data_IF_300271357762
#
_entry.id   IF_300271357762
#
_cell.length_a   1.000
_cell.length_b   1.000
_cell.length_c   1.000
_cell.angle_alpha   90.00
_cell.angle_beta   90.00
_cell.angle_gamma   90.00
#
_symmetry.space_group_name_H-M   'P 1'
#
loop_
_entity.id
_entity.type
_entity.pdbx_description
1 polymer ?
#
# COMPACT_ATOMS: atom_id res chain seq x y z
N UNK A 1 14.69 19.80 -42.29
CA UNK A 1 13.73 19.15 -42.60
C UNK A 1 13.98 18.08 -41.49
N UNK A 2 13.45 17.62 -40.87
CA UNK A 2 12.24 17.39 -39.97
C UNK A 2 11.44 16.33 -38.90
N UNK A 3 12.83 16.32 -38.22
CA UNK A 3 13.19 15.11 -36.94
C UNK A 3 13.21 15.74 -35.73
N UNK A 4 13.77 16.59 -35.27
CA UNK A 4 13.93 16.85 -33.99
C UNK A 4 12.89 17.75 -33.14
N UNK A 5 11.77 17.72 -34.05
CA UNK A 5 10.06 18.48 -33.41
C UNK A 5 9.58 17.94 -33.22
N UNK A 6 9.35 16.57 -33.30
CA UNK A 6 8.42 15.80 -33.29
C UNK A 6 9.12 15.05 -32.15
N UNK A 7 10.33 14.89 -31.52
CA UNK A 7 10.46 14.16 -30.33
C UNK A 7 10.79 14.97 -29.21
N UNK A 8 10.39 16.93 -29.41
CA UNK A 8 10.06 17.65 -28.59
C UNK A 8 8.86 17.62 -27.98
N UNK A 9 7.72 17.47 -29.43
CA UNK A 9 6.22 17.33 -29.33
C UNK A 9 5.96 16.27 -28.15
N UNK A 10 6.67 15.10 -28.10
CA UNK A 10 6.11 13.61 -27.91
C UNK A 10 6.33 13.63 -26.21
N UNK A 11 7.25 14.45 -25.80
CA UNK A 11 7.90 14.26 -24.11
C UNK A 11 6.96 14.91 -23.22
N UNK A 12 6.51 16.24 -23.98
CA UNK A 12 5.05 16.83 -23.36
C UNK A 12 3.76 15.95 -23.70
N UNK A 13 3.46 15.44 -24.27
CA UNK A 13 2.30 14.65 -24.66
C UNK A 13 2.37 13.15 -23.84
N UNK A 14 3.81 13.07 -23.51
CA UNK A 14 4.20 11.60 -22.65
C UNK A 14 3.75 11.89 -20.92
N UNK A 15 4.07 13.25 -20.58
CA UNK A 15 4.21 13.85 -19.50
C UNK A 15 2.59 14.42 -18.97
N UNK A 16 1.83 14.50 -20.02
CA UNK A 16 0.21 15.08 -20.04
C UNK A 16 -0.27 13.55 -19.66
N UNK A 17 -0.36 12.93 -20.64
CA UNK A 17 -0.45 11.66 -20.35
C UNK A 17 -0.69 10.95 -19.37
N UNK A 18 1.14 11.22 -18.32
CA UNK A 18 1.27 10.42 -16.86
C UNK A 18 0.12 11.35 -15.91
N UNK A 19 0.09 12.57 -16.16
CA UNK A 19 -0.10 13.40 -15.32
C UNK A 19 -1.84 13.65 -15.06
N UNK A 20 -2.51 12.87 -16.61
CA UNK A 20 -3.82 12.82 -16.33
C UNK A 20 -4.12 11.53 -15.61
N UNK A 21 -3.20 10.27 -15.79
CA UNK A 21 -3.23 9.12 -15.55
C UNK A 21 -3.20 8.78 -13.81
N UNK A 22 -2.40 9.94 -13.17
CA UNK A 22 -2.33 10.19 -11.76
C UNK A 22 -3.49 10.39 -11.33
N UNK A 23 -3.59 11.86 -12.14
CA UNK A 23 -5.28 12.55 -11.51
C UNK A 23 -6.09 11.68 -11.60
N UNK A 24 -6.39 10.39 -12.50
CA UNK A 24 -7.87 9.91 -12.72
C UNK A 24 -7.22 8.71 -11.51
N UNK A 25 -6.17 8.40 -10.90
CA UNK A 25 -5.90 7.27 -10.01
C UNK A 25 -6.68 7.85 -8.60
N UNK A 26 -5.58 9.11 -8.27
CA UNK A 26 -6.00 8.97 -7.40
C UNK A 26 -7.69 10.15 -6.75
N UNK A 27 -8.08 10.47 -7.62
CA UNK A 27 -9.84 10.35 -7.56
C UNK A 27 -10.60 9.63 -7.71
N UNK A 28 -10.08 8.58 -8.04
CA UNK A 28 -10.78 6.78 -7.87
C UNK A 28 -10.73 6.86 -6.52
N UNK A 29 -9.42 6.69 -5.91
CA UNK A 29 -8.53 6.37 -4.39
C UNK A 29 -10.05 7.07 -3.16
N UNK A 30 -10.17 8.27 -3.68
CA UNK A 30 -10.80 9.15 -3.11
C UNK A 30 -12.45 8.80 -2.85
N UNK A 31 -12.99 8.51 -4.23
CA UNK A 31 -14.44 8.37 -4.74
C UNK A 31 -14.59 6.71 -4.04
N UNK A 32 -13.61 5.52 -4.03
CA UNK A 32 -13.81 4.35 -3.68
C UNK A 32 -13.70 4.41 -2.24
N UNK A 33 -12.97 5.55 -1.47
CA UNK A 33 -13.05 5.44 0.04
C UNK A 33 -14.37 6.08 0.25
N UNK A 34 -15.15 6.99 -0.01
CA UNK A 34 -15.81 7.35 0.22
C UNK A 34 -17.34 6.94 -0.08
N UNK A 35 -17.25 6.04 -1.40
CA UNK A 35 -18.84 5.71 -2.07
C UNK A 35 -18.78 4.44 -2.23
N UNK A 36 -17.47 3.38 -2.09
CA UNK A 36 -17.05 2.15 -1.84
C UNK A 36 -16.97 1.95 -3.43
N UNK A 37 -17.06 0.42 -3.60
CA UNK A 37 -16.88 0.04 -5.01
C UNK A 37 -18.39 -0.13 -6.32
N UNK A 38 -19.55 1.32 -5.71
CA UNK A 38 -20.37 1.03 -6.62
C UNK A 38 -19.91 2.66 -7.70
N UNK A 39 -18.97 3.17 -7.37
CA UNK A 39 -18.29 4.59 -8.24
C UNK A 39 -18.02 4.14 -9.45
N UNK A 40 -18.95 4.62 -10.58
CA UNK A 40 -18.54 4.53 -12.01
C UNK A 40 -17.11 4.65 -12.73
N UNK A 41 -16.82 4.46 -13.91
CA UNK A 41 -15.59 5.31 -14.38
C UNK A 41 -16.25 6.88 -15.05
N UNK A 42 -17.64 7.05 -15.33
CA UNK A 42 -17.94 8.19 -15.52
C UNK A 42 -18.00 8.91 -14.32
N UNK A 43 -18.23 8.62 -13.06
CA UNK A 43 -18.37 9.01 -11.59
C UNK A 43 -16.89 10.00 -11.46
N UNK A 44 -15.97 8.90 -11.78
CA UNK A 44 -14.39 8.90 -11.44
C UNK A 44 -14.31 10.44 -12.61
N UNK A 45 -14.39 10.28 -14.21
CA UNK A 45 -14.12 11.17 -14.61
C UNK A 45 -14.83 13.05 -14.42
N UNK A 46 -16.55 12.67 -14.21
CA UNK A 46 -16.75 14.00 -13.77
C UNK A 46 -16.34 14.56 -12.11
N UNK A 47 -15.98 13.56 -11.41
CA UNK A 47 -14.92 14.37 -10.32
C UNK A 47 -13.28 14.32 -10.66
N UNK A 48 -13.11 14.16 -11.57
CA UNK A 48 -11.29 14.28 -11.50
C UNK A 48 -11.32 15.80 -12.74
N UNK A 49 -12.13 16.07 -13.00
CA UNK A 49 -12.85 17.41 -14.13
C UNK A 49 -12.52 16.97 -15.45
N UNK A 50 -12.28 15.69 -16.14
CA UNK A 50 -12.04 14.73 -16.96
C UNK A 50 -12.77 14.37 -17.70
N UNK A 51 -12.70 14.77 -19.39
CA UNK A 51 -13.26 14.03 -20.26
C UNK A 51 -13.61 12.02 -19.76
N UNK A 52 -14.69 12.07 -19.94
CA UNK A 52 -15.13 10.35 -20.08
C UNK A 52 -14.19 9.65 -20.70
N UNK A 53 -14.12 9.81 -22.48
CA UNK A 53 -13.34 9.23 -23.10
C UNK A 53 -11.77 9.33 -22.59
N UNK A 54 -11.12 10.30 -22.32
CA UNK A 54 -9.65 10.33 -21.29
C UNK A 54 -9.82 9.05 -20.07
N UNK A 55 -11.17 8.88 -19.39
CA UNK A 55 -10.95 7.69 -18.63
C UNK A 55 -10.69 6.57 -19.47
N UNK A 56 -11.59 6.92 -20.37
CA UNK A 56 -11.74 4.86 -20.83
C UNK A 56 -10.50 4.70 -21.71
N UNK A 57 -10.22 5.38 -22.05
CA UNK A 57 -8.76 5.33 -23.32
C UNK A 57 -7.33 4.63 -21.94
N UNK A 58 -7.73 4.97 -20.77
CA UNK A 58 -6.55 4.92 -20.07
C UNK A 58 -6.94 3.50 -19.57
N UNK A 59 -8.13 3.41 -19.02
CA UNK A 59 -8.94 2.01 -18.36
C UNK A 59 -10.07 1.87 -18.59
N UNK A 60 -9.83 0.45 -19.50
CA UNK A 60 -11.28 0.45 -20.62
C UNK A 60 -12.05 -0.18 -19.75
N UNK A 61 -11.77 -0.66 -18.69
CA UNK A 61 -13.26 -0.85 -17.48
C UNK A 61 -12.69 -0.51 -15.80
N UNK A 62 -13.62 -0.62 -14.91
CA UNK A 62 -13.58 -0.09 -13.62
C UNK A 62 -12.33 -1.39 -12.66
N UNK A 63 -12.36 -2.73 -13.35
CA UNK A 63 -11.00 -3.60 -12.82
C UNK A 63 -9.74 -3.24 -13.44
N UNK A 64 -9.48 -2.65 -14.47
CA UNK A 64 -8.20 -2.16 -14.83
C UNK A 64 -7.85 -0.68 -14.28
N UNK A 65 -8.74 0.01 -13.68
CA UNK A 65 -8.62 0.70 -13.13
C UNK A 65 -7.97 0.73 -11.11
N UNK A 66 -8.55 -0.36 -11.03
CA UNK A 66 -8.32 -1.08 -9.48
C UNK A 66 -6.99 -1.89 -9.45
N UNK A 67 -7.23 -2.75 -10.88
CA UNK A 67 -5.66 -3.40 -11.29
C UNK A 67 -4.53 -2.52 -10.58
N UNK A 68 -4.51 -1.14 -11.33
CA UNK A 68 -3.36 0.01 -11.59
C UNK A 68 -3.37 0.76 -9.94
N UNK A 69 -4.33 0.62 -9.35
CA UNK A 69 -4.38 1.42 -7.66
C UNK A 69 -3.48 -0.16 -7.27
N UNK A 70 -3.87 -1.16 -7.09
CA UNK A 70 -3.41 -2.19 -6.70
C UNK A 70 -1.99 -2.48 -6.85
N UNK A 71 -1.10 -2.18 -8.38
CA UNK A 71 -0.35 -2.15 -8.65
C UNK A 71 0.94 -1.18 -7.66
N UNK A 72 0.21 0.01 -7.39
CA UNK A 72 0.86 0.85 -6.92
C UNK A 72 1.16 0.91 -5.34
N UNK A 73 0.34 -0.21 -5.20
CA UNK A 73 0.63 -0.73 -3.90
C UNK A 73 1.63 -1.59 -3.59
N UNK A 74 1.59 -2.46 -4.31
CA UNK A 74 2.44 -3.77 -4.64
C UNK A 74 4.00 -2.82 -4.87
N UNK A 75 4.32 -2.02 -6.00
CA UNK A 75 5.49 -1.72 -6.26
C UNK A 75 5.98 -0.86 -5.04
N UNK A 76 5.04 0.09 -4.28
CA UNK A 76 5.70 0.45 -3.02
C UNK A 76 6.11 -0.05 -1.54
N UNK A 77 5.07 -1.68 -1.53
CA UNK A 77 5.52 -2.74 -0.72
C UNK A 77 7.05 -3.28 -1.04
N UNK A 78 7.50 -3.75 -2.65
CA UNK A 78 8.34 -4.17 -2.91
C UNK A 78 9.54 -3.01 -3.13
N UNK A 79 9.33 -2.13 -2.77
CA UNK A 79 10.42 -0.83 -2.75
C UNK A 79 10.73 -0.69 -1.64
N UNK A 80 9.69 -0.98 -0.40
CA UNK A 80 10.21 -1.23 0.63
C UNK A 80 11.18 -2.52 0.80
N UNK A 81 10.73 -3.54 0.56
CA UNK A 81 11.18 -4.65 0.53
C UNK A 81 13.01 -4.90 -0.32
N UNK A 82 13.12 -4.26 -1.40
CA UNK A 82 14.12 -3.96 -1.85
C UNK A 82 15.13 -3.23 -0.94
N UNK A 83 14.82 -1.72 -0.52
CA UNK A 83 15.59 -0.87 0.82
C UNK A 83 15.69 -1.99 2.28
N UNK A 84 15.33 -2.67 2.42
CA UNK A 84 15.05 -3.97 3.30
C UNK A 84 16.19 -5.01 3.66
N UNK A 85 16.58 -5.48 1.83
CA UNK A 85 17.34 -6.46 1.59
C UNK A 85 18.80 -5.50 1.11
N UNK A 86 18.57 -4.48 1.28
CA UNK A 86 20.00 -3.49 0.95
C UNK A 86 20.77 -3.57 2.78
N UNK A 87 19.91 -3.95 3.49
CA UNK A 87 20.46 -4.06 5.21
C UNK A 87 21.00 -5.16 5.59
N UNK A 88 21.83 -5.48 5.81
CA UNK A 88 22.87 -6.72 6.33
C UNK A 88 22.24 -6.64 7.59
N UNK A 89 21.60 -5.95 8.80
CA UNK A 89 21.49 -6.24 10.14
C UNK A 89 20.01 -6.38 9.86
N UNK A 90 20.04 -7.81 9.92
CA UNK A 90 18.25 -8.48 10.14
C UNK A 90 17.40 -7.43 10.99
N UNK A 91 17.90 -7.01 12.13
CA UNK A 91 17.10 -5.97 12.97
C UNK A 91 16.50 -4.77 11.86
N UNK A 92 17.75 -4.43 11.48
CA UNK A 92 17.57 -3.09 10.74
C UNK A 92 16.80 -3.19 9.51
N UNK A 93 16.88 -3.97 8.74
CA UNK A 93 16.03 -4.75 7.42
C UNK A 93 14.45 -4.91 7.82
N UNK A 94 14.51 -5.29 9.02
CA UNK A 94 12.93 -5.70 9.25
C UNK A 94 12.50 -4.12 9.42
N UNK A 95 13.00 -3.20 10.43
CA UNK A 95 12.78 -1.81 10.89
C UNK A 95 12.48 -1.13 9.56
N UNK A 96 13.64 -1.42 8.86
CA UNK A 96 13.79 -0.20 7.51
C UNK A 96 11.92 -0.92 6.28
N UNK A 97 11.64 -2.07 6.13
CA UNK A 97 10.87 -2.57 5.68
C UNK A 97 9.21 -2.33 6.62
N UNK A 98 9.04 -2.34 7.91
CA UNK A 98 7.82 -1.82 8.67
C UNK A 98 7.75 -0.11 8.58
N UNK A 99 8.85 0.04 8.76
CA UNK A 99 8.89 2.10 7.84
C UNK A 99 8.42 2.58 6.70
N UNK A 100 8.49 1.59 5.77
CA UNK A 100 8.11 2.09 4.43
C UNK A 100 7.11 1.76 4.93
N UNK A 101 6.13 0.44 4.68
CA UNK A 101 4.87 -0.12 4.73
C UNK A 101 4.10 1.32 5.65
N UNK A 102 4.39 1.42 6.46
CA UNK A 102 3.83 2.67 7.64
C UNK A 102 3.76 4.03 7.13
N UNK A 103 4.85 4.41 6.46
CA UNK A 103 4.80 5.90 5.52
C UNK A 103 4.31 5.55 4.77
N UNK A 104 4.09 4.43 3.66
CA UNK A 104 3.12 4.79 2.44
C UNK A 104 1.52 4.30 2.80
N UNK A 105 1.20 3.85 4.12
CA UNK A 105 -0.28 3.87 4.78
C UNK A 105 -0.40 5.27 4.63
N UNK A 106 0.11 5.89 6.14
CA UNK A 106 0.43 7.40 6.30
C UNK A 106 0.37 8.10 5.01
N UNK A 107 0.73 8.25 3.96
CA UNK A 107 0.62 9.12 2.65
C UNK A 107 -0.75 8.63 2.30
N UNK A 108 -0.90 7.40 1.63
CA UNK A 108 -1.99 7.18 0.73
C UNK A 108 -3.50 6.25 1.70
N UNK A 109 -4.23 6.66 2.73
CA UNK A 109 -5.11 6.10 3.23
C UNK A 109 -6.13 5.97 1.92
N UNK A 110 -6.45 6.55 0.84
CA UNK A 110 -7.49 6.12 -0.06
C UNK A 110 -7.06 5.16 -0.86
N UNK A 111 -6.07 4.72 -0.71
CA UNK A 111 -5.28 3.66 -1.69
C UNK A 111 -5.61 2.35 -0.65
N UNK A 112 -5.36 2.40 0.47
CA UNK A 112 -5.53 1.63 1.69
C UNK A 112 -7.32 1.05 1.73
N UNK A 113 -7.87 1.86 1.70
CA UNK A 113 -9.42 1.95 1.71
C UNK A 113 -9.67 1.69 0.55
N UNK A 114 -9.55 1.76 -0.58
CA UNK A 114 -9.54 0.89 -1.75
C UNK A 114 -9.70 0.02 -2.09
N UNK A 115 -8.15 -0.69 -1.97
CA UNK A 115 -7.66 -2.43 -2.07
C UNK A 115 -8.31 -2.96 -0.81
N UNK A 116 -8.63 -2.35 0.50
CA UNK A 116 -9.92 -3.06 1.57
C UNK A 116 -11.03 -3.55 0.80
N UNK A 117 -11.54 -2.48 0.19
CA UNK A 117 -12.75 -2.45 -0.32
C UNK A 117 -13.16 -3.66 -1.75
N UNK A 118 -11.71 -3.22 -2.62
CA UNK A 118 -11.86 -4.03 -3.60
C UNK A 118 -11.62 -5.64 -4.13
N UNK A 119 -11.33 -5.87 -3.23
CA UNK A 119 -10.86 -7.54 -2.87
C UNK A 119 -11.87 -8.40 -3.86
N UNK A 120 -10.64 -8.67 -4.77
CA UNK A 120 -11.58 -10.03 -5.28
C UNK A 120 -10.18 -11.00 -6.04
N UNK A 121 -10.61 -12.10 -6.17
CA UNK A 121 -9.47 -12.87 -6.64
C UNK A 121 -9.41 -13.29 -8.02
N UNK A 122 -8.37 -12.07 -8.80
CA UNK A 122 -7.97 -12.38 -9.89
C UNK A 122 -6.17 -13.14 -10.01
N UNK A 123 -6.06 -13.47 -10.68
CA UNK A 123 -5.09 -14.44 -10.67
C UNK A 123 -3.97 -13.55 -10.90
N UNK A 124 -3.97 -12.29 -11.44
CA UNK A 124 -2.29 -11.56 -11.36
C UNK A 124 -2.31 -10.55 -10.20
N UNK A 125 -3.68 -9.65 -9.54
CA UNK A 125 -3.37 -9.87 -7.65
C UNK A 125 -2.66 -10.49 -7.21
N UNK A 126 -3.58 -11.97 -7.00
CA UNK A 126 -3.09 -13.39 -6.07
C UNK A 126 -1.73 -13.32 -6.66
N UNK A 127 -1.00 -13.36 -7.97
CA UNK A 127 0.22 -13.88 -8.03
C UNK A 127 1.73 -12.41 -7.31
N UNK A 128 0.78 -11.41 -7.72
CA UNK A 128 1.50 -10.74 -6.89
C UNK A 128 1.42 -10.39 -5.42
N UNK A 129 0.47 -10.59 -4.62
CA UNK A 129 0.27 -11.20 -3.52
C UNK A 129 0.75 -12.03 -2.86
N UNK A 130 0.75 -13.37 -3.07
CA UNK A 130 1.97 -14.20 -2.83
C UNK A 130 3.39 -14.41 -3.25
N UNK A 131 4.10 -13.49 -3.88
CA UNK A 131 5.05 -12.48 -4.09
C UNK A 131 5.62 -11.87 -3.24
N UNK A 132 4.55 -11.13 -2.71
CA UNK A 132 4.88 -10.02 -2.10
C UNK A 132 5.20 -10.78 -0.76
N UNK A 133 4.02 -11.72 -0.33
CA UNK A 133 4.04 -12.60 1.08
C UNK A 133 4.93 -13.36 1.21
N UNK A 134 5.46 -14.11 -0.19
CA UNK A 134 6.78 -14.50 0.25
C UNK A 134 8.37 -14.06 0.76
N UNK A 135 8.25 -12.88 0.05
CA UNK A 135 9.23 -11.38 0.52
C UNK A 135 9.50 -11.46 1.67
N UNK A 136 8.27 -10.80 2.16
CA UNK A 136 7.96 -10.13 3.37
C UNK A 136 8.51 -11.43 4.71
N UNK A 137 7.76 -12.67 4.65
CA UNK A 137 8.28 -13.76 5.25
C UNK A 137 9.70 -14.09 5.25
N UNK A 138 10.32 -13.61 3.92
CA UNK A 138 11.87 -13.84 4.02
C UNK A 138 12.53 -12.98 4.98
N UNK A 139 11.96 -12.01 4.63
CA UNK A 139 12.60 -10.73 5.78
C UNK A 139 12.71 -11.09 7.40
N UNK A 140 11.52 -11.28 7.62
CA UNK A 140 10.77 -11.67 8.95
C UNK A 140 11.28 -12.65 9.32
N UNK A 141 11.88 -14.09 8.60
CA UNK A 141 12.17 -15.22 8.88
C UNK A 141 13.96 -14.77 8.97
N UNK A 142 14.52 -14.18 8.73
CA UNK A 142 15.85 -13.83 8.81
C UNK A 142 15.91 -13.34 10.21
N UNK A 143 15.10 -11.82 9.99
CA UNK A 143 15.02 -11.53 11.72
C UNK A 143 14.72 -12.15 12.73
N UNK A 144 13.78 -13.28 13.03
CA UNK A 144 13.51 -14.48 13.53
C UNK A 144 14.50 -15.06 13.99
N UNK A 145 15.42 -15.24 12.77
CA UNK A 145 16.50 -16.54 12.82
C UNK A 145 17.91 -16.16 13.50
N UNK A 146 17.81 -14.87 13.22
CA UNK A 146 18.85 -13.59 14.33
C UNK A 146 17.73 -13.37 15.86
N UNK A 147 17.35 -13.70 16.17
CA UNK A 147 16.61 -13.48 17.42
C UNK A 147 16.05 -12.27 17.87
N UNK A 148 16.02 -11.51 17.18
CA UNK A 148 15.69 -9.94 16.77
C UNK A 148 14.35 -9.95 16.56
N UNK A 149 13.22 -10.77 16.40
CA UNK A 149 11.70 -10.49 16.85
C UNK A 149 11.24 -11.18 17.34
N UNK A 150 10.49 -10.82 18.10
CA UNK A 150 9.40 -11.21 18.99
C UNK A 150 8.68 -12.54 18.86
N UNK A 151 8.60 -13.50 19.45
CA UNK A 151 8.14 -14.84 19.05
C UNK A 151 6.80 -14.68 18.83
N UNK A 152 6.52 -15.90 17.64
CA UNK A 152 4.78 -15.64 17.36
C UNK A 152 4.76 -14.55 16.60
N UNK A 153 5.34 -13.30 16.21
CA UNK A 153 5.23 -12.10 15.15
C UNK A 153 5.33 -12.72 13.49
N UNK A 154 4.05 -12.81 13.13
CA UNK A 154 4.12 -13.55 11.39
C UNK A 154 3.50 -11.97 10.81
N UNK A 155 4.23 -12.37 9.12
CA UNK A 155 3.44 -11.41 7.78
C UNK A 155 2.27 -11.22 8.36
N UNK A 156 0.94 -12.02 8.88
CA UNK A 156 -0.20 -11.87 9.22
C UNK A 156 -0.43 -10.51 10.00
N UNK A 157 0.50 -10.36 10.93
CA UNK A 157 0.33 -8.99 11.57
C UNK A 157 0.32 -7.65 10.91
N UNK A 158 0.88 -7.84 9.74
CA UNK A 158 1.18 -5.97 9.38
C UNK A 158 0.12 -5.81 8.64
N UNK A 159 -1.17 -6.22 8.34
CA UNK A 159 -2.31 -5.60 7.65
C UNK A 159 -3.16 -4.82 9.43
N UNK A 160 -3.22 -5.50 10.36
CA UNK A 160 -3.78 -5.15 10.99
C UNK A 160 -3.01 -3.84 12.07
N UNK A 161 -1.34 -3.56 12.31
CA UNK A 161 -0.33 -2.58 12.66
C UNK A 161 -0.44 -1.34 11.40
N UNK A 162 -0.39 -1.89 10.54
CA UNK A 162 -0.57 -0.61 9.19
C UNK A 162 -2.14 0.01 9.46
N UNK A 163 -2.78 -0.68 9.53
CA UNK A 163 -4.27 -0.28 10.22
C UNK A 163 -4.13 0.72 11.35
N UNK A 164 -3.75 -0.14 12.79
CA UNK A 164 -3.59 0.67 13.34
C UNK A 164 -2.69 2.41 13.67
N UNK A 165 -1.59 2.58 13.07
CA UNK A 165 -0.50 3.10 12.41
C UNK A 165 -1.26 4.13 11.42
N UNK A 166 -2.44 3.86 10.62
CA UNK A 166 -3.00 4.54 9.28
C UNK A 166 -3.93 5.40 10.36
N UNK A 167 -4.86 4.66 11.44
CA UNK A 167 -5.69 5.20 12.20
C UNK A 167 -4.92 6.32 13.02
N UNK A 168 -3.93 6.26 13.64
CA UNK A 168 -2.80 7.51 13.98
C UNK A 168 -2.86 8.81 13.34
N UNK A 169 -2.05 8.08 11.97
CA UNK A 169 -1.95 9.40 10.78
C UNK A 169 -3.22 10.11 10.60
N UNK A 170 -4.38 9.50 10.22
CA UNK A 170 -5.58 9.97 9.20
C UNK A 170 -6.30 10.73 10.64
N UNK A 171 -6.40 10.40 12.22
CA UNK A 171 -6.41 11.32 13.35
C UNK A 171 -5.91 12.92 13.32
N UNK A 172 -4.81 12.50 13.47
CA UNK A 172 -3.22 13.85 13.54
C UNK A 172 -3.19 14.54 12.35
N UNK A 173 -3.51 14.25 10.82
CA UNK A 173 -3.02 14.45 9.94
C UNK A 173 -3.46 16.16 9.75
N UNK A 174 -4.52 16.61 10.46
CA UNK A 174 -4.54 17.92 10.28
C UNK A 174 -3.55 19.23 10.78
N UNK A 175 -3.05 18.48 11.99
CA UNK A 175 -2.36 19.12 13.02
C UNK A 175 -1.05 18.65 12.53
N UNK A 176 -0.83 17.67 12.58
CA UNK A 176 0.60 17.05 12.21
C UNK A 176 0.26 15.56 11.89
N UNK A 177 0.88 16.03 10.21
CA UNK A 177 1.07 14.48 8.99
C UNK A 177 1.59 13.90 9.51
N UNK A 178 3.20 14.02 10.26
CA UNK A 178 4.60 13.05 10.98
C UNK A 178 4.06 12.71 12.26
N UNK A 179 3.18 13.06 13.11
CA UNK A 179 2.61 12.40 13.80
C UNK A 179 2.73 11.06 14.48
N UNK A 180 2.11 10.19 13.17
CA UNK A 180 2.36 8.52 13.01
C UNK A 180 3.86 7.78 13.49
N UNK A 181 5.10 8.38 12.88
CA UNK A 181 5.87 7.75 13.49
C UNK A 181 6.46 7.80 14.60
N UNK A 182 6.04 8.69 15.74
CA UNK A 182 6.02 8.25 16.94
C UNK A 182 5.81 6.71 17.58
N UNK A 183 4.33 6.52 16.63
CA UNK A 183 3.88 5.06 17.42
C UNK A 183 3.99 4.33 15.91
N UNK A 184 4.61 4.61 14.97
CA UNK A 184 5.08 3.49 14.29
C UNK A 184 6.23 2.89 15.06
N UNK A 185 7.43 3.90 15.57
CA UNK A 185 8.55 3.52 16.25
C UNK A 185 8.14 2.46 17.32
N UNK A 186 7.17 3.04 18.24
CA UNK A 186 6.80 2.06 19.68
C UNK A 186 6.17 1.04 18.65
N UNK A 187 5.52 0.67 17.96
CA UNK A 187 5.02 -0.40 16.91
C UNK A 187 6.50 -1.91 16.68
N UNK A 188 7.13 -0.82 15.78
CA UNK A 188 8.78 -1.42 15.88
C UNK A 188 9.32 -2.12 16.88
N UNK A 189 9.23 -1.07 18.20
CA UNK A 189 9.95 -1.70 18.76
C UNK A 189 9.38 -2.72 19.67
N UNK A 190 8.29 -2.72 19.73
CA UNK A 190 6.97 -4.01 20.61
C UNK A 190 7.57 -5.08 19.46
N UNK A 191 7.76 -5.34 18.56
CA UNK A 191 8.15 -6.53 17.48
C UNK A 191 9.57 -6.60 16.99
N UNK A 192 10.66 -5.48 17.14
CA UNK A 192 12.04 -5.97 17.43
C UNK A 192 12.73 -5.79 19.38
N UNK A 193 12.25 -6.48 20.11
CA UNK A 193 12.63 -7.25 21.14
C UNK A 193 14.23 -6.87 21.79
N UNK A 194 14.04 -6.56 22.89
CA UNK A 194 15.62 -5.91 23.66
C UNK A 194 16.06 -7.46 24.20
N UNK A 195 15.23 -8.29 24.19
CA UNK A 195 15.87 -9.76 24.86
C UNK A 195 14.87 -10.83 25.22
N UNK A 196 14.72 -11.23 26.09
CA UNK A 196 13.82 -12.27 26.74
C UNK A 196 12.53 -11.51 26.76
N UNK A 197 11.78 -11.41 26.17
CA UNK A 197 10.09 -11.33 26.42
C UNK A 197 8.98 -12.35 25.92
N UNK A 198 8.32 -12.53 26.80
CA UNK A 198 7.27 -13.53 26.37
C UNK A 198 6.78 -13.26 25.47
N UNK A 199 6.67 -14.04 24.39
CA UNK A 199 6.13 -14.57 23.57
C UNK A 199 4.32 -13.61 23.06
N UNK A 200 3.83 -13.00 21.75
CA UNK A 200 2.96 -12.72 21.77
C UNK A 200 1.47 -13.81 21.75
N UNK A 201 0.92 -12.99 22.25
CA UNK A 201 -0.49 -13.95 23.03
C UNK A 201 -1.14 -14.45 21.49
N UNK A 202 -1.40 -15.44 21.65
CA UNK A 202 -2.76 -15.85 20.51
C UNK A 202 -2.13 -16.16 19.35
N UNK A 203 -2.43 -16.32 18.04
CA UNK A 203 -1.87 -16.80 16.73
C UNK A 203 -2.43 -15.47 16.00
N UNK A 204 -1.47 -15.36 15.01
CA UNK A 204 -1.78 -14.45 14.03
C UNK A 204 -3.21 -14.51 13.64
N UNK A 205 -3.99 -13.14 13.06
CA UNK A 205 -5.22 -13.41 12.11
C UNK A 205 -5.41 -14.82 11.33
N UNK A 206 -6.12 -15.35 10.16
CA UNK A 206 -6.39 -15.99 9.51
C UNK A 206 -6.62 -14.85 8.39
N UNK A 207 -6.18 -15.19 6.86
CA UNK A 207 -6.59 -14.40 6.07
C UNK A 207 -8.08 -13.58 5.82
N UNK A 208 -8.89 -14.86 6.25
CA UNK A 208 -10.61 -14.76 5.69
C UNK A 208 -10.62 -13.86 6.75
N UNK A 209 -9.97 -13.79 7.86
CA UNK A 209 -10.59 -12.50 9.61
C UNK A 209 -10.19 -11.32 9.10
N UNK A 210 -8.93 -11.25 8.49
CA UNK A 210 -7.77 -10.20 8.20
C UNK A 210 -8.74 -9.37 7.17
N UNK A 211 -9.48 -9.91 5.91
CA UNK A 211 -9.92 -9.87 4.92
C UNK A 211 -11.47 -8.75 5.61
N UNK A 212 -12.50 -9.94 6.28
CA UNK A 212 -13.25 -9.20 7.06
C UNK A 212 -13.12 -8.07 7.41
N UNK A 213 -12.62 -8.18 8.91
CA UNK A 213 -11.64 -6.85 9.40
C UNK A 213 -12.05 -5.59 8.99
N UNK A 214 -11.04 -5.76 7.82
CA UNK A 214 -10.47 -4.33 6.96
C UNK A 214 -11.86 -4.16 6.47
N UNK A 215 -12.65 -5.11 5.84
CA UNK A 215 -13.90 -4.80 5.14
C UNK A 215 -15.12 -4.38 6.23
N UNK A 216 -15.02 -4.53 7.45
CA UNK A 216 -16.04 -3.91 8.43
C UNK A 216 -16.03 -2.91 8.84
N UNK A 217 -14.56 -2.09 8.91
CA UNK A 217 -14.31 -0.87 9.40
C UNK A 217 -15.07 0.29 8.86
N UNK A 218 -15.32 0.14 7.22
CA UNK A 218 -16.09 0.96 6.58
C UNK A 218 -17.29 1.26 5.97
#
# INVERSE_FOLDING_TARGET
MSTTDSAELERPLRADAARNRELILQTARKCFAERGLSVTLNDIAHEAGVGVGTVYRRFADKDSLIEALLATKFEAMNDAAARAADETDPREALRVYLMGVFEFRARDRALADAIVRAGKSRPSIVHERDRLESQVSEIIGRASAAGVVRAGFDYRDLPMLTTMVGAVADATRAHDPNAWRRYAELVIEGVLPGGTEAPMLGAPLDRESIERALHAQS
#
